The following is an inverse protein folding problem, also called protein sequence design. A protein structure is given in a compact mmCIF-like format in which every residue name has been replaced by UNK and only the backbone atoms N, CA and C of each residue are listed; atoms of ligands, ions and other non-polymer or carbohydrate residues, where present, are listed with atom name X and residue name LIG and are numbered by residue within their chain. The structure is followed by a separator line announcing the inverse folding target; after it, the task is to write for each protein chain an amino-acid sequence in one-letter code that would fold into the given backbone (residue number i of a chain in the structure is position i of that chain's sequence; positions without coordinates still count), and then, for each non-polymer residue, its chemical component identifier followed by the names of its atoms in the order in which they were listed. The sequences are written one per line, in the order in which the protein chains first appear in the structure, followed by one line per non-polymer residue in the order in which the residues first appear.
data_IF_083114232577
#
_entry.id   IF_083114232577
#
_cell.length_a   1.000
_cell.length_b   1.000
_cell.length_c   1.000
_cell.angle_alpha   90.00
_cell.angle_beta   90.00
_cell.angle_gamma   90.00
#
_symmetry.space_group_name_H-M   'P 1'
#
loop_
_entity.id
_entity.type
_entity.pdbx_description
1 polymer ?
#
# COMPACT_ATOMS: atom_id res chain seq x y z
N UNK A 1 21.38 -23.34 -9.23
CA UNK A 1 19.89 -22.50 -8.79
C UNK A 1 19.89 -21.88 -8.75
N UNK A 2 18.33 -21.67 -9.73
CA UNK A 2 17.88 -20.57 -10.69
C UNK A 2 17.61 -19.62 -9.74
N UNK A 3 17.70 -17.84 -10.18
CA UNK A 3 17.49 -16.86 -8.78
C UNK A 3 16.56 -16.79 -9.66
N UNK A 4 15.34 -16.76 -9.90
CA UNK A 4 14.34 -16.70 -9.95
C UNK A 4 14.17 -15.37 -8.94
N UNK A 5 13.54 -14.28 -9.50
CA UNK A 5 13.46 -12.97 -8.44
C UNK A 5 12.62 -13.44 -7.34
N UNK A 6 13.05 -14.10 -6.13
CA UNK A 6 11.71 -13.63 -5.57
C UNK A 6 11.56 -12.19 -4.71
N UNK A 7 12.41 -11.60 -4.86
CA UNK A 7 12.20 -9.95 -4.40
C UNK A 7 11.41 -9.12 -5.29
N UNK A 8 10.99 -9.83 -6.57
CA UNK A 8 9.91 -9.21 -7.22
C UNK A 8 8.81 -10.02 -7.13
N UNK A 9 8.22 -10.61 -6.06
CA UNK A 9 7.09 -11.57 -5.52
C UNK A 9 6.23 -10.14 -4.73
N UNK A 10 4.42 -10.28 -5.28
CA UNK A 10 3.57 -9.99 -5.72
C UNK A 10 3.74 -9.14 -4.15
N UNK A 11 3.68 -10.12 -3.30
CA UNK A 11 3.40 -10.20 -1.58
C UNK A 11 4.57 -9.30 -1.14
N UNK A 12 6.00 -9.25 -1.07
CA UNK A 12 6.60 -8.63 -0.80
C UNK A 12 6.97 -7.31 -1.07
N UNK A 13 6.17 -6.93 -2.07
CA UNK A 13 6.06 -5.29 -2.55
C UNK A 13 5.04 -4.81 -1.91
N UNK A 14 4.24 -5.97 -2.08
CA UNK A 14 2.67 -5.24 -1.10
C UNK A 14 3.41 -5.02 0.66
N UNK A 15 4.21 -5.84 1.18
CA UNK A 15 4.58 -5.99 2.67
C UNK A 15 5.28 -4.58 2.28
N UNK A 16 5.96 -4.51 1.36
CA UNK A 16 6.78 -2.93 1.75
C UNK A 16 6.16 -2.02 1.57
N UNK A 17 5.21 -1.95 0.93
CA UNK A 17 4.65 -0.80 0.65
C UNK A 17 3.58 -0.44 1.64
N UNK A 18 3.34 -1.81 2.30
CA UNK A 18 2.71 -1.58 3.72
C UNK A 18 3.16 -1.24 4.89
N UNK A 19 4.54 -1.26 4.77
CA UNK A 19 5.53 -1.37 5.91
C UNK A 19 5.65 0.12 5.98
N UNK A 20 5.69 1.05 4.60
CA UNK A 20 6.34 2.52 4.14
C UNK A 20 5.24 3.19 4.98
N UNK A 21 4.05 2.93 4.54
CA UNK A 21 2.60 3.75 5.08
C UNK A 21 2.66 3.89 6.74
N UNK A 22 2.98 2.42 6.72
CA UNK A 22 2.92 2.58 8.41
C UNK A 22 3.71 3.00 9.16
N UNK A 23 5.05 2.79 8.57
CA UNK A 23 6.03 3.75 9.18
C UNK A 23 5.35 5.31 8.85
N UNK A 24 5.10 5.91 7.85
CA UNK A 24 5.04 7.03 8.07
C UNK A 24 3.71 7.49 8.55
N UNK A 25 3.05 6.44 8.73
CA UNK A 25 1.64 6.63 10.25
C UNK A 25 1.92 6.85 11.34
N UNK A 26 3.26 5.99 11.78
CA UNK A 26 3.85 6.14 12.93
C UNK A 26 4.72 7.21 13.43
N UNK A 27 5.54 7.86 12.12
CA UNK A 27 6.19 8.92 12.43
C UNK A 27 5.50 9.98 12.63
N UNK A 28 4.77 10.53 11.76
CA UNK A 28 4.44 11.48 11.67
C UNK A 28 2.59 12.01 12.24
N UNK A 29 1.81 10.86 12.86
CA UNK A 29 1.09 10.82 13.55
C UNK A 29 0.34 12.32 14.29
N UNK A 30 -0.50 12.46 13.90
CA UNK A 30 -0.85 14.07 14.06
C UNK A 30 -1.96 14.10 15.03
N UNK A 31 -1.85 14.20 16.16
CA UNK A 31 -2.91 13.92 17.20
C UNK A 31 -3.38 15.58 18.04
N UNK A 32 -2.60 16.41 17.57
CA UNK A 32 -3.23 18.08 17.99
C UNK A 32 -3.34 18.81 17.08
N UNK A 33 -3.51 18.36 15.48
CA UNK A 33 -4.23 19.20 14.63
C UNK A 33 -5.54 19.09 13.71
N UNK A 34 -5.98 20.34 14.34
CA UNK A 34 -7.23 20.04 13.72
C UNK A 34 -7.38 20.80 12.51
N UNK A 35 -8.05 20.70 11.94
CA UNK A 35 -8.26 20.94 10.43
C UNK A 35 -9.53 20.88 10.04
N UNK A 36 -10.53 21.79 10.03
CA UNK A 36 -11.78 22.70 9.69
C UNK A 36 -12.93 21.63 10.77
N UNK A 37 -12.18 21.41 11.80
CA UNK A 37 -13.26 21.07 12.85
C UNK A 37 -12.49 19.45 13.28
N UNK A 38 -12.51 18.54 12.60
CA UNK A 38 -12.23 17.87 12.42
C UNK A 38 -10.66 17.15 12.21
N UNK A 39 -10.69 16.07 13.44
CA UNK A 39 -9.27 15.91 13.59
C UNK A 39 -8.04 15.16 12.66
N UNK A 40 -7.15 15.62 12.22
CA UNK A 40 -5.92 15.65 11.38
C UNK A 40 -6.06 13.52 11.28
N UNK A 41 -6.45 13.37 12.46
CA UNK A 41 -6.25 11.77 12.26
C UNK A 41 -7.49 11.29 11.49
N UNK A 42 -8.86 11.92 11.76
CA UNK A 42 -10.04 11.85 10.82
C UNK A 42 -9.83 11.69 9.61
N UNK A 43 -9.28 12.83 9.10
CA UNK A 43 -8.72 12.87 7.81
C UNK A 43 -7.64 12.17 7.40
N UNK A 44 -6.58 11.40 7.69
CA UNK A 44 -5.67 10.58 7.52
C UNK A 44 -6.63 8.90 7.77
N UNK A 45 -7.69 9.32 8.74
CA UNK A 45 -8.65 7.79 8.48
C UNK A 45 -8.90 7.98 7.24
N UNK A 46 -9.70 8.57 6.34
CA UNK A 46 -10.34 8.61 5.15
C UNK A 46 -9.61 8.38 3.93
N UNK A 47 -8.46 9.11 4.10
CA UNK A 47 -7.15 9.07 2.85
C UNK A 47 -7.22 7.47 2.99
N UNK A 48 -6.87 6.73 4.42
CA UNK A 48 -6.53 5.61 4.11
C UNK A 48 -7.51 4.54 3.40
N UNK A 49 -8.67 4.68 3.50
CA UNK A 49 -9.29 3.83 2.74
C UNK A 49 -9.20 3.75 1.25
N UNK A 50 -8.81 5.47 0.62
CA UNK A 50 -8.61 5.49 -0.74
C UNK A 50 -7.04 5.41 -0.83
N UNK A 51 -6.10 4.60 0.15
CA UNK A 51 -4.66 4.52 -0.21
C UNK A 51 -4.97 2.38 -0.34
N UNK A 52 -6.04 2.12 0.52
CA UNK A 52 -6.10 0.59 0.41
C UNK A 52 -6.96 0.56 -1.08
N UNK A 53 -7.67 1.10 -1.06
CA UNK A 53 -8.52 0.88 -2.55
C UNK A 53 -7.76 1.20 -3.81
N UNK A 54 -6.61 2.23 -4.01
CA UNK A 54 -5.50 1.92 -4.54
C UNK A 54 -4.69 0.80 -4.66
N UNK A 55 -4.31 0.51 -3.60
CA UNK A 55 -3.45 -0.86 -3.12
C UNK A 55 -4.06 -2.03 -4.06
N UNK A 56 -5.05 -2.24 -3.37
CA UNK A 56 -5.79 -3.47 -3.99
C UNK A 56 -6.09 -3.09 -5.86
N UNK A 57 -6.58 -2.03 -6.60
CA UNK A 57 -6.44 -2.19 -8.10
C UNK A 57 -5.39 -2.82 -8.28
N UNK A 58 -3.90 -2.31 -7.90
CA UNK A 58 -2.63 -2.57 -8.16
C UNK A 58 -2.44 -3.77 -8.44
N UNK A 59 -2.89 -4.50 -6.89
CA UNK A 59 -2.35 -5.98 -6.56
C UNK A 59 -2.77 -6.64 -7.57
N UNK A 60 -4.57 -6.40 -7.84
CA UNK A 60 -5.49 -7.22 -8.98
C UNK A 60 -4.60 -7.41 -10.50
N UNK A 61 -4.49 -5.93 -10.95
CA UNK A 61 -3.81 -5.44 -12.37
C UNK A 61 -2.70 -6.29 -12.51
N UNK A 62 -2.11 -6.01 -11.22
CA UNK A 62 -0.29 -7.13 -11.46
C UNK A 62 -0.65 -8.81 -11.56
N UNK A 63 -1.39 -9.32 -10.57
CA UNK A 63 -1.99 -10.26 -10.54
C UNK A 63 -1.65 -10.76 -12.36
N UNK A 64 -3.33 -9.86 -12.72
CA UNK A 64 -3.59 -10.54 -14.00
C UNK A 64 -2.34 -10.66 -15.06
N UNK A 65 -1.57 -9.74 -14.59
CA UNK A 65 -0.24 -9.10 -15.56
C UNK A 65 0.78 -10.51 -15.22
N UNK A 66 0.84 -10.74 -14.36
CA UNK A 66 1.72 -12.12 -13.84
C UNK A 66 1.34 -13.38 -14.45
N UNK A 67 0.02 -13.35 -14.74
CA UNK A 67 -0.62 -14.73 -15.20
C UNK A 67 -0.91 -14.46 -16.48
N UNK A 68 -0.80 -13.30 -17.21
CA UNK A 68 -0.20 -13.13 -18.72
C UNK A 68 0.97 -13.72 -19.07
N UNK A 69 2.01 -13.32 -18.27
CA UNK A 69 3.28 -13.84 -18.89
C UNK A 69 3.95 -15.33 -18.57
N UNK A 70 2.42 -15.58 -17.84
CA UNK A 70 2.82 -17.08 -17.68
C UNK A 70 2.15 -17.95 -18.63
N UNK A 71 1.59 -17.50 -19.38
CA UNK A 71 0.13 -18.15 -20.80
C UNK A 71 0.95 -17.92 -21.75
N UNK A 72 1.61 -16.64 -22.16
CA UNK A 72 2.26 -17.19 -23.37
C UNK A 72 3.97 -17.43 -23.21
#
# INVERSE_FOLDING_TARGET
MNSKSRLLDPGIILVATLLFFAAIVLIWWPTDIYLMGISLAGWLMFGSYVIWFLLALIYVVWVEKKEDKKNN
#
